data_IF_443034425416
#
_entry.id   IF_443034425416
#
_cell.length_a   1.000
_cell.length_b   1.000
_cell.length_c   1.000
_cell.angle_alpha   90.00
_cell.angle_beta   90.00
_cell.angle_gamma   90.00
#
_symmetry.space_group_name_H-M   'P 1'
#
loop_
_entity.id
_entity.type
_entity.pdbx_description
1 polymer ?
#
# COMPACT_ATOMS: atom_id res chain seq x y z
N UNK A 1 -20.93 -9.01 -9.29
CA UNK A 1 -21.00 -10.35 -10.20
C UNK A 1 -19.71 -10.56 -10.19
N UNK A 2 -18.85 -11.59 -9.97
CA UNK A 2 -17.82 -12.04 -9.32
C UNK A 2 -17.20 -11.86 -10.54
N UNK A 3 -18.06 -12.53 -12.08
CA UNK A 3 -17.18 -13.37 -12.87
C UNK A 3 -16.43 -12.13 -13.83
N UNK A 4 -17.15 -11.18 -14.06
CA UNK A 4 -16.66 -9.90 -14.24
C UNK A 4 -15.32 -9.19 -13.65
N UNK A 5 -15.05 -9.61 -11.96
CA UNK A 5 -14.05 -9.32 -11.87
C UNK A 5 -12.85 -10.36 -11.87
N UNK A 6 -13.23 -11.29 -11.87
CA UNK A 6 -12.45 -12.37 -12.56
C UNK A 6 -11.77 -12.17 -13.77
N UNK A 7 -12.59 -11.61 -14.47
CA UNK A 7 -12.26 -11.64 -16.65
C UNK A 7 -11.18 -10.34 -15.80
N UNK A 8 -11.37 -9.35 -15.75
CA UNK A 8 -10.44 -8.70 -15.88
C UNK A 8 -9.10 -8.57 -15.14
N UNK A 9 -9.23 -9.23 -14.01
CA UNK A 9 -7.81 -9.94 -13.78
C UNK A 9 -7.56 -10.75 -14.70
N UNK A 10 -7.92 -11.83 -14.65
CA UNK A 10 -7.39 -12.55 -15.78
C UNK A 10 -6.72 -11.98 -17.19
N UNK A 11 -7.19 -11.09 -17.78
CA UNK A 11 -7.04 -10.29 -18.73
C UNK A 11 -5.31 -10.36 -18.57
N UNK A 12 -4.57 -10.23 -17.53
CA UNK A 12 -2.75 -9.70 -17.41
C UNK A 12 -2.49 -10.56 -16.35
N UNK A 13 -2.96 -11.37 -15.70
CA UNK A 13 -2.55 -12.39 -14.93
C UNK A 13 -3.26 -13.76 -15.11
N UNK A 14 -3.25 -14.64 -15.88
CA UNK A 14 -4.33 -15.57 -16.38
C UNK A 14 -4.01 -17.10 -15.51
N UNK A 15 -2.48 -17.28 -14.74
CA UNK A 15 -2.04 -18.47 -14.28
C UNK A 15 -2.61 -18.38 -12.94
N UNK A 16 -2.71 -19.78 -12.82
CA UNK A 16 -3.49 -20.40 -11.88
C UNK A 16 -2.58 -19.71 -10.69
N UNK A 17 -1.42 -19.73 -10.11
CA UNK A 17 -0.43 -19.08 -9.21
C UNK A 17 -0.77 -17.54 -8.64
N UNK A 18 -1.73 -16.53 -9.75
CA UNK A 18 -1.89 -15.02 -9.61
C UNK A 18 -3.41 -15.36 -8.61
N UNK A 19 -4.22 -16.36 -8.70
CA UNK A 19 -4.94 -16.07 -8.12
C UNK A 19 -4.74 -16.44 -6.27
N UNK A 20 -3.57 -16.82 -5.96
CA UNK A 20 -3.56 -16.58 -4.42
C UNK A 20 -1.97 -15.93 -4.25
N UNK A 21 -1.41 -14.66 -5.17
CA UNK A 21 -0.71 -13.79 -5.45
C UNK A 21 -0.56 -12.92 -4.39
N UNK A 22 -0.04 -12.56 -3.62
CA UNK A 22 -0.11 -10.93 -2.83
C UNK A 22 -0.10 -9.82 -3.24
N UNK A 23 -0.64 -9.99 -4.89
CA UNK A 23 -0.58 -8.74 -5.74
C UNK A 23 -1.28 -8.92 -6.72
N UNK A 24 -1.43 -7.94 -7.64
CA UNK A 24 -2.94 -7.55 -8.81
C UNK A 24 -1.60 -7.05 -9.95
N UNK A 25 -2.70 -6.95 -10.97
CA UNK A 25 -2.22 -6.42 -12.22
C UNK A 25 -1.64 -4.87 -12.04
N UNK A 26 -2.11 -4.01 -11.50
CA UNK A 26 -1.41 -2.52 -11.61
C UNK A 26 -0.64 -2.70 -10.72
N UNK A 27 -0.23 -3.26 -9.81
CA UNK A 27 1.33 -2.60 -8.80
C UNK A 27 2.71 -3.58 -9.28
N UNK A 28 2.01 -5.02 -9.63
CA UNK A 28 2.89 -5.78 -9.53
C UNK A 28 3.41 -6.27 -8.41
N UNK A 29 4.85 -7.47 -8.81
CA UNK A 29 5.20 -7.70 -7.17
C UNK A 29 5.98 -6.97 -6.40
N UNK A 30 6.65 -5.86 -6.71
CA UNK A 30 7.57 -5.13 -6.37
C UNK A 30 6.69 -3.88 -5.26
N UNK A 31 5.79 -3.28 -5.93
CA UNK A 31 4.92 -2.20 -5.53
C UNK A 31 3.53 -2.24 -4.77
N UNK A 32 2.96 -3.25 -4.85
CA UNK A 32 1.98 -3.91 -3.78
C UNK A 32 1.68 -3.18 -2.53
N UNK A 33 0.75 -2.27 -2.79
CA UNK A 33 0.90 -1.33 -1.38
C UNK A 33 0.46 -2.56 -0.67
N UNK A 34 -0.58 -3.25 -0.53
CA UNK A 34 -1.53 -3.67 0.65
C UNK A 34 0.13 -5.09 1.20
N UNK A 35 0.60 -5.46 0.18
CA UNK A 35 1.79 -6.38 0.70
C UNK A 35 2.88 -5.76 1.48
N UNK A 36 3.17 -4.44 1.11
CA UNK A 36 4.34 -3.31 1.53
C UNK A 36 3.55 -3.39 3.09
N UNK A 37 2.53 -3.04 3.22
CA UNK A 37 2.01 -2.57 4.35
C UNK A 37 2.01 -4.44 5.36
N UNK A 38 1.73 -5.18 5.00
CA UNK A 38 1.88 -6.41 5.63
C UNK A 38 3.49 -6.71 6.46
N UNK A 39 3.74 -6.23 5.08
CA UNK A 39 5.52 -6.82 5.86
C UNK A 39 5.95 -5.56 6.36
N UNK A 40 5.51 -4.32 6.66
CA UNK A 40 6.02 -3.31 7.52
C UNK A 40 5.43 -3.88 8.81
N UNK A 41 4.01 -4.00 8.97
CA UNK A 41 3.84 -4.90 10.22
C UNK A 41 4.06 -5.89 10.74
N UNK A 42 4.91 -7.01 9.95
CA UNK A 42 4.93 -7.88 10.51
C UNK A 42 6.69 -7.74 11.37
N UNK A 43 7.53 -6.71 10.55
CA UNK A 43 8.81 -6.15 10.84
C UNK A 43 8.54 -6.10 12.14
N UNK A 44 7.28 -4.71 12.39
CA UNK A 44 7.74 -4.15 13.45
C UNK A 44 7.18 -4.77 14.90
N UNK A 45 6.43 -6.10 14.51
CA UNK A 45 6.07 -6.94 15.64
C UNK A 45 7.12 -8.15 15.87
N UNK A 46 8.32 -8.16 14.90
CA UNK A 46 9.23 -9.14 15.01
C UNK A 46 10.39 -8.44 16.10
N UNK A 47 10.35 -7.03 15.39
CA UNK A 47 11.26 -6.52 16.01
C UNK A 47 10.87 -5.70 17.81
N UNK A 48 9.82 -6.07 18.12
CA UNK A 48 9.30 -4.97 19.04
C UNK A 48 9.14 -3.50 18.90
N UNK A 49 8.79 -3.13 17.69
CA UNK A 49 8.73 -1.71 17.89
C UNK A 49 7.44 -1.83 17.53
N UNK A 50 7.20 -0.40 18.50
CA UNK A 50 5.90 0.42 19.24
C UNK A 50 5.19 0.92 18.02
N UNK A 51 3.96 0.87 17.44
CA UNK A 51 3.79 1.70 16.14
C UNK A 51 3.42 2.95 16.59
N UNK A 52 2.55 2.82 17.99
CA UNK A 52 2.21 4.24 18.28
C UNK A 52 2.84 5.52 18.48
N UNK A 53 4.23 5.51 18.78
CA UNK A 53 5.14 6.43 19.03
C UNK A 53 5.60 7.50 17.97
N UNK A 54 6.15 5.87 16.33
CA UNK A 54 6.31 6.42 15.47
C UNK A 54 5.34 7.08 14.70
N UNK A 55 3.73 6.58 14.71
CA UNK A 55 2.70 6.75 13.80
C UNK A 55 2.81 8.27 14.32
N UNK A 56 2.47 8.59 15.40
CA UNK A 56 2.15 10.18 15.51
C UNK A 56 3.37 11.53 15.43
N UNK A 57 4.37 10.77 15.67
CA UNK A 57 5.52 11.56 14.86
C UNK A 57 5.58 12.15 13.57
N UNK A 58 5.36 10.46 12.83
CA UNK A 58 5.52 10.95 11.13
C UNK A 58 4.03 11.75 10.91
N UNK A 59 3.18 11.65 11.26
CA UNK A 59 1.26 12.07 11.00
C UNK A 59 1.92 13.56 11.66
N UNK A 60 2.23 14.12 12.34
CA UNK A 60 2.77 15.01 12.50
C UNK A 60 3.74 16.18 11.92
N UNK A 61 4.75 15.50 11.21
CA UNK A 61 5.79 15.96 10.19
C UNK A 61 4.61 15.77 9.06
N UNK A 62 4.30 15.08 8.38
CA UNK A 62 3.02 15.15 7.06
C UNK A 62 1.97 16.24 7.91
N UNK A 63 1.49 16.20 8.17
CA UNK A 63 0.75 17.44 8.79
C UNK A 63 1.33 18.74 8.19
N UNK A 64 2.05 19.16 9.42
CA UNK A 64 3.41 20.22 9.42
C UNK A 64 3.32 20.72 7.20
N UNK A 65 4.12 19.66 6.75
CA UNK A 65 4.48 19.68 5.44
C UNK A 65 3.06 19.84 4.71
N UNK A 66 2.03 19.46 4.81
CA UNK A 66 0.95 19.57 4.05
C UNK A 66 0.26 21.42 4.59
N UNK A 67 0.45 21.96 5.62
CA UNK A 67 0.17 22.85 5.76
C UNK A 67 1.07 24.32 5.05
N UNK A 68 2.79 24.11 5.14
CA UNK A 68 3.57 24.52 4.47
C UNK A 68 2.96 25.03 3.04
N UNK A 69 2.76 23.55 2.26
CA UNK A 69 2.39 23.51 0.91
C UNK A 69 1.37 23.86 0.52
N UNK A 70 0.21 24.80 1.47
CA UNK A 70 -0.37 25.47 0.76
C UNK A 70 -2.03 24.86 0.83
N UNK A 71 -1.97 23.51 2.18
CA UNK A 71 -2.96 22.72 2.20
C UNK A 71 -3.65 21.73 0.95
N UNK A 72 -2.66 21.58 -0.04
CA UNK A 72 -3.13 20.94 -1.19
C UNK A 72 -2.90 19.24 -1.72
N UNK A 73 -3.77 18.66 -1.65
CA UNK A 73 -3.83 17.19 -2.15
C UNK A 73 -2.43 17.07 -3.25
N UNK A 74 -3.02 17.80 -4.35
CA UNK A 74 -2.12 17.61 -6.09
C UNK A 74 -0.81 18.76 -5.72
N UNK A 75 -0.07 18.39 -5.58
CA UNK A 75 1.13 19.79 -5.90
C UNK A 75 1.42 19.30 -7.34
N UNK A 76 1.65 20.60 -8.33
CA UNK A 76 2.26 20.69 -9.34
C UNK A 76 3.77 20.17 -9.69
N UNK A 77 3.42 19.35 -10.54
CA UNK A 77 4.84 18.46 -11.21
C UNK A 77 6.06 19.53 -11.33
#
# INVERSE_FOLDING_TARGET
>A
DPDTASSYHDETLPAEPAKTAHFCSMCGPKFCSMRITQDVREYARAHGIGEDQVLEAGLTEKADEFRVLGGRLYLPQ
#
